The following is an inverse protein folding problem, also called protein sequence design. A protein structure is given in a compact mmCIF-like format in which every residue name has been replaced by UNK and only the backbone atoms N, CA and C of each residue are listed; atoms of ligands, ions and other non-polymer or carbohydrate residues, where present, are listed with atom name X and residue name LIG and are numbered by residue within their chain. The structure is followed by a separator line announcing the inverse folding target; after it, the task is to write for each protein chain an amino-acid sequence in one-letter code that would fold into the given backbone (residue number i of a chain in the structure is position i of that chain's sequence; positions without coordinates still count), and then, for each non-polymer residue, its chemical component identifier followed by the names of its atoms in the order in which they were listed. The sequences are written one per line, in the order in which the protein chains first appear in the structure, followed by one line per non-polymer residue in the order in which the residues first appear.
data_IF_283037316018
#
_entry.id   IF_283037316018
#
_cell.length_a   1.000
_cell.length_b   1.000
_cell.length_c   1.000
_cell.angle_alpha   90.00
_cell.angle_beta   90.00
_cell.angle_gamma   90.00
#
_symmetry.space_group_name_H-M   'P 1'
#
loop_
_entity.id
_entity.type
_entity.pdbx_description
1 polymer ?
#
# COMPACT_ATOMS: atom_id res chain seq x y z
N UNK A 1 4.38 -28.29 19.32
CA UNK A 1 3.19 -27.97 18.52
C UNK A 1 1.88 -27.21 18.73
N UNK A 2 1.73 -27.04 19.91
CA UNK A 2 0.61 -25.83 19.95
C UNK A 2 1.34 -24.03 19.78
N UNK A 3 2.35 -23.77 20.03
CA UNK A 3 2.51 -22.20 20.35
C UNK A 3 3.18 -22.47 19.13
N UNK A 4 3.81 -23.21 18.26
CA UNK A 4 3.85 -23.05 16.64
C UNK A 4 2.79 -22.63 15.67
N UNK A 5 1.57 -23.56 16.08
CA UNK A 5 0.43 -23.27 15.24
C UNK A 5 -0.33 -22.24 15.35
N UNK A 6 -0.54 -21.51 16.87
CA UNK A 6 -0.39 -20.25 17.25
C UNK A 6 0.56 -19.30 16.64
N UNK A 7 1.68 -19.10 16.40
CA UNK A 7 2.50 -17.98 16.01
C UNK A 7 2.22 -18.27 14.07
N UNK A 8 1.63 -19.02 14.11
CA UNK A 8 1.42 -19.15 12.48
C UNK A 8 -0.15 -18.49 12.36
N UNK A 9 -0.93 -18.93 13.08
CA UNK A 9 -2.05 -17.86 12.97
C UNK A 9 -2.27 -16.19 13.10
N UNK A 10 -1.03 -15.99 14.35
CA UNK A 10 -1.14 -14.34 14.96
C UNK A 10 -0.36 -14.40 13.25
N UNK A 11 0.86 -14.62 12.38
CA UNK A 11 1.57 -14.63 11.34
C UNK A 11 0.45 -13.93 10.03
N UNK A 12 -0.41 -15.22 10.23
CA UNK A 12 -1.28 -15.14 9.07
C UNK A 12 -2.62 -13.94 9.57
N UNK A 13 -3.11 -13.62 10.42
CA UNK A 13 -3.84 -12.76 10.86
C UNK A 13 -3.53 -11.26 10.83
N UNK A 14 -2.06 -11.02 11.14
CA UNK A 14 -1.38 -9.94 10.61
C UNK A 14 -1.38 -9.72 9.10
N UNK A 15 -0.67 -10.76 8.42
CA UNK A 15 -0.73 -10.61 7.03
C UNK A 15 -1.86 -10.45 6.61
N UNK A 16 -3.57 -11.04 6.71
CA UNK A 16 -4.65 -10.53 6.34
C UNK A 16 -5.12 -9.37 6.84
N UNK A 17 -4.65 -8.64 7.91
CA UNK A 17 -4.78 -7.28 8.15
C UNK A 17 -4.33 -6.49 7.47
N UNK A 18 -3.13 -6.44 7.17
CA UNK A 18 -1.92 -5.66 6.85
C UNK A 18 -2.49 -5.33 4.89
N UNK A 19 -2.78 -6.45 4.29
CA UNK A 19 -3.47 -7.03 3.05
C UNK A 19 -4.43 -5.94 2.93
N UNK A 20 -5.85 -6.09 4.12
CA UNK A 20 -7.09 -5.47 3.43
C UNK A 20 -7.03 -4.01 3.88
N UNK A 21 -6.11 -3.53 5.04
CA UNK A 21 -5.62 -2.09 5.14
C UNK A 21 -4.86 -1.32 3.56
N UNK A 22 -4.14 -2.29 3.29
CA UNK A 22 -3.43 -1.60 1.82
C UNK A 22 -4.44 -1.74 1.08
N UNK A 23 -5.02 -2.91 0.96
CA UNK A 23 -6.04 -2.75 -0.99
C UNK A 23 -7.49 -1.56 -0.35
N UNK A 24 -7.51 -1.54 0.83
CA UNK A 24 -8.92 -0.33 1.33
C UNK A 24 -7.77 0.89 0.96
N UNK A 25 -6.61 1.03 1.02
CA UNK A 25 -5.61 2.24 0.83
C UNK A 25 -6.00 2.73 -0.59
N UNK A 26 -5.53 1.58 -1.35
CA UNK A 26 -5.24 1.58 -2.87
C UNK A 26 -6.35 1.74 -3.75
N UNK A 27 -7.72 1.25 -3.14
CA UNK A 27 -9.07 1.20 -4.25
C UNK A 27 -10.06 2.03 -3.49
N UNK A 28 -9.96 2.31 -2.06
CA UNK A 28 -10.99 3.29 -1.43
C UNK A 28 -10.18 4.67 -0.73
N UNK A 29 -9.39 4.75 -0.74
CA UNK A 29 -9.04 5.91 0.43
C UNK A 29 -9.61 7.35 -0.24
N UNK A 30 -10.14 8.45 0.96
CA UNK A 30 -10.35 9.57 0.63
C UNK A 30 -8.65 10.42 0.07
N UNK A 31 -8.03 10.46 0.96
CA UNK A 31 -6.60 10.98 0.86
C UNK A 31 -5.63 10.16 0.22
N UNK A 32 -4.64 10.01 -0.76
CA UNK A 32 -3.76 9.35 -1.41
C UNK A 32 -1.98 9.80 -0.37
N UNK A 33 -2.58 10.51 0.89
CA UNK A 33 -1.07 10.86 1.74
C UNK A 33 -1.64 10.24 2.84
N UNK A 34 -2.68 9.26 3.38
CA UNK A 34 -2.93 8.42 4.00
C UNK A 34 -1.48 7.46 5.16
N UNK A 35 -0.92 8.23 5.94
CA UNK A 35 0.53 7.75 6.47
C UNK A 35 0.35 6.03 6.44
N UNK A 36 -0.20 5.46 6.77
CA UNK A 36 -0.64 3.99 6.84
C UNK A 36 -0.31 3.33 5.46
N UNK A 37 -1.26 3.80 4.59
CA UNK A 37 -1.65 2.84 3.36
C UNK A 37 -0.32 3.02 2.52
N UNK A 38 0.03 4.55 2.93
CA UNK A 38 1.09 5.21 1.98
C UNK A 38 2.68 3.93 2.60
N UNK A 39 3.04 3.93 3.63
CA UNK A 39 3.73 3.17 3.73
C UNK A 39 4.04 1.37 3.56
N UNK A 40 2.41 1.08 3.50
CA UNK A 40 1.88 -0.35 3.32
C UNK A 40 2.46 -0.32 1.67
N UNK A 41 1.44 0.57 0.77
CA UNK A 41 2.05 0.39 -0.59
C UNK A 41 3.48 0.18 -0.89
N UNK A 42 3.81 1.20 -0.32
CA UNK A 42 5.54 1.66 -0.42
C UNK A 42 6.55 0.12 -0.18
N UNK A 43 6.11 -0.69 0.74
CA UNK A 43 6.27 -1.90 0.79
C UNK A 43 5.85 -3.03 0.23
N UNK A 44 5.22 -2.50 -0.64
CA UNK A 44 4.49 -3.94 -1.18
C UNK A 44 5.91 -4.27 -2.42
N UNK A 45 5.69 -5.64 -3.26
CA UNK A 45 6.26 -6.25 -3.83
C UNK A 45 6.27 -5.45 -5.15
N UNK A 46 6.87 -4.86 -5.73
CA UNK A 46 6.90 -4.63 -7.66
C UNK A 46 5.54 -4.61 -8.17
N UNK A 47 4.55 -5.40 -8.42
CA UNK A 47 3.94 -5.51 -9.48
C UNK A 47 2.58 -5.01 -8.51
N UNK A 48 2.60 -5.39 -7.07
CA UNK A 48 1.82 -4.41 -6.31
C UNK A 48 1.63 -3.24 -5.93
N UNK A 49 3.03 -2.73 -5.83
CA UNK A 49 3.42 -1.59 -5.84
C UNK A 49 2.61 -0.53 -6.62
N UNK A 50 3.07 -0.83 -8.12
CA UNK A 50 3.08 -0.65 -9.21
C UNK A 50 1.85 -0.16 -9.40
N UNK A 51 0.62 -1.30 -9.53
CA UNK A 51 -0.26 -1.43 -9.28
C UNK A 51 -1.37 -0.76 -8.15
N UNK A 52 -1.28 -0.51 -7.39
CA UNK A 52 -1.26 0.30 -6.10
C UNK A 52 -1.22 1.71 -6.25
N UNK A 53 -0.39 2.38 -7.20
CA UNK A 53 0.29 3.46 -7.57
C UNK A 53 -0.78 4.03 -8.48
N UNK A 54 -0.67 2.68 -9.48
CA UNK A 54 -2.03 3.16 -10.80
C UNK A 54 -3.37 3.46 -9.80
N UNK A 55 -3.86 2.46 -9.71
CA UNK A 55 -5.34 3.00 -8.19
C UNK A 55 -5.11 4.42 -8.31
N UNK A 56 -3.81 4.45 -7.38
CA UNK A 56 -4.31 5.98 -6.64
C UNK A 56 -4.03 7.14 -7.39
N UNK A 57 -3.18 6.95 -8.63
CA UNK A 57 -2.75 8.33 -9.53
C UNK A 57 -4.21 8.33 -10.43
N UNK A 58 -5.19 7.12 -10.25
CA UNK A 58 -6.20 7.40 -11.80
C UNK A 58 -7.41 7.92 -10.61
N UNK A 59 -7.45 8.12 -9.40
CA UNK A 59 -8.41 8.59 -8.33
C UNK A 59 -7.59 9.96 -7.69
N UNK A 60 -6.57 10.39 -7.63
CA UNK A 60 -5.81 11.71 -7.41
C UNK A 60 -4.50 11.84 -8.71
N UNK A 61 -5.65 12.60 -9.77
CA UNK A 61 -4.22 12.50 -10.94
C UNK A 61 -3.52 13.80 -10.77
N UNK A 62 -3.87 14.80 -10.21
CA UNK A 62 -3.51 16.33 -9.76
C UNK A 62 -2.75 15.98 -8.41
N UNK A 63 -2.52 14.85 -7.62
CA UNK A 63 -1.82 14.82 -6.39
C UNK A 63 -0.57 14.84 -6.57
N UNK A 64 0.44 15.29 -5.65
CA UNK A 64 1.29 14.84 -5.68
C UNK A 64 1.57 13.46 -5.14
N UNK A 65 2.53 12.69 -5.91
CA UNK A 65 2.46 11.66 -5.74
C UNK A 65 3.22 10.59 -4.21
N UNK A 66 2.26 9.81 -3.58
CA UNK A 66 2.46 9.56 -2.15
C UNK A 66 3.79 8.92 -2.42
N UNK A 67 4.88 8.60 -1.29
CA UNK A 67 5.83 7.84 -0.98
C UNK A 67 5.86 6.63 -1.55
N UNK A 68 6.93 6.32 -2.53
CA UNK A 68 6.73 4.81 -2.91
C UNK A 68 6.09 4.84 -4.25
N UNK A 69 5.46 5.67 -4.63
CA UNK A 69 4.74 6.33 -6.01
C UNK A 69 5.41 7.61 -6.33
N UNK A 70 6.35 8.63 -6.17
CA UNK A 70 6.96 9.18 -6.47
C UNK A 70 8.13 9.13 -7.88
N UNK A 71 8.00 9.49 -8.78
CA UNK A 71 9.03 9.85 -9.82
C UNK A 71 10.68 10.38 -8.74
N UNK A 72 11.81 10.49 -9.83
CA UNK A 72 12.67 10.90 -9.76
C UNK A 72 12.57 12.35 -8.88
N UNK A 73 11.81 13.43 -9.75
CA UNK A 73 12.01 14.31 -9.41
C UNK A 73 11.16 14.81 -8.35
N UNK A 74 10.64 13.72 -7.52
CA UNK A 74 9.77 14.14 -6.07
C UNK A 74 8.56 14.75 -6.25
N UNK A 75 7.40 14.71 -6.91
CA UNK A 75 6.29 15.15 -7.32
C UNK A 75 5.54 14.25 -8.17
N UNK A 76 5.80 13.91 -9.24
CA UNK A 76 5.22 13.44 -10.06
C UNK A 76 4.97 11.82 -10.18
N UNK A 77 4.35 11.34 -10.65
CA UNK A 77 3.67 10.06 -10.50
C UNK A 77 4.85 9.20 -11.23
N UNK A 78 5.48 8.25 -10.74
CA UNK A 78 6.52 7.44 -11.49
C UNK A 78 5.09 6.74 -12.05
N UNK A 79 6.16 6.52 -13.79
CA UNK A 79 5.35 5.49 -15.15
C UNK A 79 5.45 4.01 -14.91
#
# INVERSE_FOLDING_TARGET
MKFASLAVGVALGVAIFLGVQWYLYVTSANNPHDDLGTELNAMMPGALNAWGCEMLRARFPDAVAPKGCLAQDGQTWRK
#
